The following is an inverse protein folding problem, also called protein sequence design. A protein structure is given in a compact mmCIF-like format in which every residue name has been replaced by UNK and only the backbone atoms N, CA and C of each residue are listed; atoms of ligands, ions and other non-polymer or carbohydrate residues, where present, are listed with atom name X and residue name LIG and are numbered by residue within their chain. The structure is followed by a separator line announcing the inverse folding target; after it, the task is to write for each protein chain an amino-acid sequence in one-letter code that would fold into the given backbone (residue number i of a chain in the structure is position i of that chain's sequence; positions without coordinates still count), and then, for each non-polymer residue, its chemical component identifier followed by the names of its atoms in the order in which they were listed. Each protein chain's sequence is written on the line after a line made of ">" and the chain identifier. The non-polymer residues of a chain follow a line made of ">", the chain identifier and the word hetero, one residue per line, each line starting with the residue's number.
data_IF_790937886177
#
_entry.id   IF_790937886177
#
_cell.length_a   1.000
_cell.length_b   1.000
_cell.length_c   1.000
_cell.angle_alpha   90.00
_cell.angle_beta   90.00
_cell.angle_gamma   90.00
#
_symmetry.space_group_name_H-M   'P 1'
#
loop_
_entity.id
_entity.type
_entity.pdbx_description
1 polymer ?
#
# COMPACT_ATOMS: atom_id res chain seq x y z
N UNK A 1 -33.50 1.30 8.51
CA UNK A 1 -32.78 2.24 8.26
C UNK A 1 -33.03 2.99 6.89
N UNK A 2 -33.94 4.52 7.06
CA UNK A 2 -34.50 4.37 5.80
C UNK A 2 -33.61 5.39 5.06
N UNK A 3 -33.84 5.01 3.70
CA UNK A 3 -33.67 5.45 2.43
C UNK A 3 -34.09 6.94 2.00
N UNK A 4 -33.68 7.77 2.87
CA UNK A 4 -34.03 9.27 2.89
C UNK A 4 -33.13 9.79 1.89
N UNK A 5 -33.07 9.70 0.67
CA UNK A 5 -33.29 10.69 -0.56
C UNK A 5 -32.16 11.32 -0.28
N UNK A 6 -30.86 11.11 -0.28
CA UNK A 6 -30.10 12.31 -0.35
C UNK A 6 -29.90 13.60 -1.41
N UNK A 7 -30.71 14.33 -1.21
CA UNK A 7 -30.93 15.24 -2.29
C UNK A 7 -29.59 15.89 -2.62
N UNK A 8 -28.63 16.33 -3.27
CA UNK A 8 -27.71 16.64 -3.99
C UNK A 8 -27.71 17.93 -3.67
N UNK A 9 -26.21 18.34 -2.76
CA UNK A 9 -26.27 19.61 -2.47
C UNK A 9 -25.19 20.58 -3.56
N UNK A 10 -24.58 19.80 -3.71
CA UNK A 10 -23.80 20.62 -4.84
C UNK A 10 -23.74 19.45 -6.29
N UNK A 11 -23.50 20.52 -7.26
CA UNK A 11 -23.11 19.72 -8.72
C UNK A 11 -21.63 20.62 -9.67
N UNK A 12 -20.86 19.64 -9.86
CA UNK A 12 -20.15 19.91 -11.00
C UNK A 12 -19.90 19.17 -12.05
N UNK A 13 -20.21 19.29 -13.20
CA UNK A 13 -19.52 18.97 -14.52
C UNK A 13 -18.94 19.20 -15.04
N UNK A 14 -18.08 18.58 -16.15
CA UNK A 14 -17.17 18.62 -17.34
C UNK A 14 -17.27 17.92 -18.78
N UNK A 15 -17.56 18.16 -19.24
CA UNK A 15 -18.16 17.78 -20.90
C UNK A 15 -18.91 16.41 -21.04
N UNK A 16 -18.51 15.37 -20.83
CA UNK A 16 -19.00 14.09 -20.59
C UNK A 16 -19.45 13.59 -19.17
N UNK A 17 -19.33 14.00 -18.04
CA UNK A 17 -18.80 13.44 -16.21
C UNK A 17 -20.04 14.50 -15.93
N UNK A 18 -21.19 14.37 -15.26
CA UNK A 18 -21.99 14.76 -14.05
C UNK A 18 -21.63 14.32 -12.81
N UNK A 19 -21.66 14.96 -11.53
CA UNK A 19 -20.86 14.46 -10.20
C UNK A 19 -22.23 15.60 -9.67
N UNK A 20 -22.61 14.21 -8.46
CA UNK A 20 -23.44 14.81 -7.24
C UNK A 20 -23.06 14.53 -5.78
N UNK A 21 -22.71 15.92 -5.15
CA UNK A 21 -22.62 15.36 -3.55
C UNK A 21 -23.71 15.46 -2.47
N UNK A 22 -22.75 15.39 -1.38
CA UNK A 22 -23.77 15.41 -0.30
C UNK A 22 -23.49 16.88 0.15
N UNK A 23 -23.74 17.45 1.21
CA UNK A 23 -23.88 18.35 2.16
C UNK A 23 -22.13 18.09 2.47
N UNK A 24 -21.78 17.02 2.74
CA UNK A 24 -20.47 16.93 3.77
C UNK A 24 -19.02 16.74 2.64
N UNK A 25 -19.76 16.97 1.32
CA UNK A 25 -18.47 16.64 0.35
C UNK A 25 -18.06 15.27 -0.56
N UNK A 26 -19.05 14.39 0.53
CA UNK A 26 -19.19 13.04 -0.34
C UNK A 26 -19.60 12.72 -1.67
N UNK A 27 -19.08 12.06 -2.69
CA UNK A 27 -19.99 11.90 -3.81
C UNK A 27 -21.18 10.87 -3.73
N UNK A 28 -22.40 11.46 -4.42
CA UNK A 28 -23.71 10.65 -4.35
C UNK A 28 -23.67 9.58 -5.48
N UNK A 29 -23.75 10.57 -6.37
CA UNK A 29 -23.33 9.57 -8.05
C UNK A 29 -22.96 10.42 -9.19
N UNK A 30 -22.36 9.61 -9.99
CA UNK A 30 -21.87 10.38 -10.95
C UNK A 30 -22.36 9.75 -12.25
N UNK A 31 -22.96 10.66 -13.16
CA UNK A 31 -23.58 10.54 -14.47
C UNK A 31 -21.93 10.29 -15.71
N UNK A 32 -21.36 9.39 -16.64
CA UNK A 32 -20.70 9.02 -17.38
C UNK A 32 -21.38 8.98 -18.40
N UNK A 33 -21.46 9.62 -19.29
CA UNK A 33 -22.14 9.27 -21.03
C UNK A 33 -23.96 8.89 -21.07
N UNK A 34 -24.57 9.44 -19.53
CA UNK A 34 -25.67 8.65 -19.65
C UNK A 34 -25.38 7.33 -18.14
N UNK A 35 -24.33 7.10 -18.24
CA UNK A 35 -24.96 5.72 -16.95
C UNK A 35 -23.95 7.03 -15.63
N UNK A 36 -24.93 6.09 -15.07
CA UNK A 36 -24.68 6.08 -13.24
C UNK A 36 -23.94 5.69 -12.42
N UNK A 37 -23.30 6.16 -11.55
CA UNK A 37 -22.50 5.16 -11.09
C UNK A 37 -22.87 5.72 -9.12
N UNK A 38 -22.35 4.63 -7.95
CA UNK A 38 -22.62 5.62 -6.86
C UNK A 38 -21.60 5.82 -6.61
N UNK A 39 -21.50 6.79 -5.35
CA UNK A 39 -20.47 6.90 -5.16
C UNK A 39 -20.14 6.38 -3.57
N UNK A 40 -19.11 6.50 -3.08
CA UNK A 40 -18.30 5.87 -1.55
C UNK A 40 -17.13 6.47 -1.22
N UNK A 41 -17.89 7.43 -0.51
CA UNK A 41 -17.06 8.28 0.60
C UNK A 41 -16.89 9.56 -0.72
N UNK A 42 -15.72 9.73 -1.12
CA UNK A 42 -15.05 10.89 -1.29
C UNK A 42 -14.54 10.61 -3.12
N UNK A 43 -14.60 9.17 -3.72
CA UNK A 43 -14.47 8.84 -4.51
C UNK A 43 -15.91 8.01 -5.35
N UNK A 44 -15.86 7.28 -7.13
CA UNK A 44 -16.69 6.79 -7.75
C UNK A 44 -15.93 5.25 -7.76
N UNK A 45 -16.36 4.21 -8.11
CA UNK A 45 -15.78 3.05 -8.45
C UNK A 45 -16.51 3.06 -9.46
N UNK A 46 -15.77 2.43 -11.25
CA UNK A 46 -16.36 2.30 -12.01
C UNK A 46 -15.16 1.50 -12.94
N UNK A 47 -15.63 0.71 -13.76
CA UNK A 47 -15.45 -0.54 -14.50
C UNK A 47 -14.44 0.05 -15.70
N UNK A 48 -13.07 0.12 -15.51
CA UNK A 48 -12.12 0.18 -16.10
C UNK A 48 -12.59 0.58 -18.10
N UNK A 49 -12.93 -0.73 -18.12
CA UNK A 49 -14.06 -0.66 -19.45
C UNK A 49 -14.41 0.53 -19.81
N UNK A 50 -15.40 1.02 -19.11
CA UNK A 50 -16.19 2.50 -19.45
C UNK A 50 -15.63 3.51 -19.35
N UNK A 51 -14.00 3.72 -18.66
CA UNK A 51 -13.41 4.58 -18.54
C UNK A 51 -12.66 4.82 -20.40
N UNK A 52 -12.82 3.96 -20.97
CA UNK A 52 -12.46 4.12 -22.12
C UNK A 52 -12.31 5.81 -23.19
N UNK A 53 -11.19 6.35 -23.05
CA UNK A 53 -10.96 7.79 -24.30
C UNK A 53 -11.24 8.63 -23.34
N UNK A 54 -12.11 8.63 -21.90
CA UNK A 54 -12.03 9.78 -21.33
C UNK A 54 -10.51 10.15 -20.56
N UNK A 55 -10.21 11.22 -21.16
CA UNK A 55 -8.78 12.44 -20.23
C UNK A 55 -9.32 12.76 -19.08
N UNK A 56 -8.07 12.55 -18.05
CA UNK A 56 -7.89 13.29 -17.11
C UNK A 56 -8.53 14.97 -17.25
N UNK A 57 -8.46 15.44 -17.86
CA UNK A 57 -8.94 16.74 -17.88
C UNK A 57 -10.40 16.98 -18.38
N UNK A 58 -11.23 16.16 -18.25
CA UNK A 58 -12.59 15.81 -18.43
C UNK A 58 -13.17 15.29 -17.26
N UNK A 59 -12.41 14.88 -15.90
CA UNK A 59 -13.06 14.89 -14.77
C UNK A 59 -13.21 16.11 -13.89
N UNK A 60 -14.09 16.73 -13.58
CA UNK A 60 -14.54 17.81 -13.05
C UNK A 60 -13.50 17.73 -11.74
N UNK A 61 -13.37 19.13 -11.29
CA UNK A 61 -12.17 19.33 -10.16
C UNK A 61 -13.13 18.89 -9.11
N UNK A 62 -12.31 17.93 -7.74
CA UNK A 62 -12.55 17.56 -7.00
C UNK A 62 -13.42 16.00 -6.72
N UNK A 63 -13.44 15.50 -8.15
CA UNK A 63 -13.91 14.61 -8.28
C UNK A 63 -12.61 13.51 -8.61
N UNK A 64 -12.79 12.35 -7.62
CA UNK A 64 -12.15 10.82 -7.72
C UNK A 64 -12.59 10.33 -8.21
N UNK A 65 -12.30 9.21 -9.36
CA UNK A 65 -12.97 8.68 -9.97
C UNK A 65 -11.62 6.39 -9.36
N UNK A 66 -12.16 5.82 -9.00
CA UNK A 66 -11.52 4.93 -8.59
C UNK A 66 -11.68 3.60 -9.80
N UNK A 67 -10.75 3.12 -10.75
CA UNK A 67 -11.00 2.44 -11.65
C UNK A 67 -10.55 1.12 -10.86
N UNK A 68 -12.08 0.01 -11.38
CA UNK A 68 -11.62 -1.43 -10.78
C UNK A 68 -12.07 -2.21 -11.90
N UNK A 69 -11.75 -3.39 -11.77
CA UNK A 69 -11.58 -4.60 -12.30
C UNK A 69 -13.32 -5.02 -13.09
N UNK A 70 -14.55 -5.20 -11.92
CA UNK A 70 -15.92 -5.08 -12.54
C UNK A 70 -16.48 -5.11 -11.37
N UNK A 71 -17.74 -4.68 -11.46
CA UNK A 71 -18.61 -4.46 -10.30
C UNK A 71 -19.64 -5.42 -10.71
N UNK A 72 -19.60 -6.28 -8.87
CA UNK A 72 -21.17 -6.87 -8.59
C UNK A 72 -22.13 -6.82 -7.74
N UNK A 73 -22.70 -6.00 -8.09
CA UNK A 73 -23.64 -5.47 -7.16
C UNK A 73 -23.44 -4.63 -5.96
N UNK A 74 -22.70 -4.67 -4.90
CA UNK A 74 -22.02 -3.80 -4.13
C UNK A 74 -20.78 -3.87 -3.47
N UNK A 75 -20.22 -5.08 -4.32
CA UNK A 75 -18.99 -5.81 -4.57
C UNK A 75 -17.73 -5.21 -5.73
N UNK A 76 -16.54 -4.52 -5.39
CA UNK A 76 -15.94 -3.72 -5.87
C UNK A 76 -14.55 -4.52 -6.44
N UNK A 77 -13.99 -5.44 -7.01
CA UNK A 77 -12.66 -5.76 -7.44
C UNK A 77 -11.78 -4.70 -8.21
N UNK A 78 -11.10 -4.40 -7.02
CA UNK A 78 -9.78 -3.56 -7.04
C UNK A 78 -8.69 -3.76 -8.14
N UNK A 79 -8.12 -3.14 -8.86
CA UNK A 79 -7.16 -3.39 -9.90
C UNK A 79 -5.83 -3.56 -9.08
N UNK A 80 -5.37 -4.73 -9.71
CA UNK A 80 -3.69 -5.32 -9.38
C UNK A 80 -2.82 -4.29 -10.23
N UNK A 81 -2.23 -3.31 -8.84
CA UNK A 81 -1.38 -2.65 -9.25
C UNK A 81 0.76 -3.43 -9.38
N UNK A 82 0.48 -4.14 -8.11
CA UNK A 82 1.85 -4.38 -7.91
C UNK A 82 1.63 -5.66 -7.33
N UNK A 83 2.52 -6.42 -7.00
CA UNK A 83 3.06 -7.38 -6.66
C UNK A 83 3.63 -8.01 -5.05
N UNK A 84 3.54 -6.43 -4.34
CA UNK A 84 4.39 -6.52 -3.18
C UNK A 84 3.73 -5.96 -2.06
N UNK A 85 2.72 -4.81 -2.43
CA UNK A 85 2.26 -4.33 -1.56
C UNK A 85 0.53 -4.71 -2.39
N UNK A 86 -0.70 -3.90 -2.09
CA UNK A 86 -1.47 -3.62 -2.07
C UNK A 86 -2.20 -2.21 -1.92
N UNK A 87 -2.50 -1.63 -2.75
CA UNK A 87 -2.47 -0.55 -3.57
C UNK A 87 -4.35 0.12 -3.83
N UNK A 88 -4.26 0.73 -3.99
CA UNK A 88 -5.81 1.40 -4.16
C UNK A 88 -5.19 2.62 -4.93
N UNK A 89 -5.89 2.88 -6.13
CA UNK A 89 -5.68 3.92 -7.27
C UNK A 89 -6.99 4.85 -7.52
N UNK A 90 -6.46 5.77 -7.35
CA UNK A 90 -7.96 7.40 -7.71
C UNK A 90 -7.01 7.72 -8.61
N UNK A 91 -8.19 8.26 -9.35
CA UNK A 91 -7.66 9.60 -10.48
C UNK A 91 -8.74 10.54 -11.08
N UNK A 92 -7.67 11.16 -10.82
CA UNK A 92 -8.75 12.82 -10.99
C UNK A 92 -7.99 13.85 -12.52
N UNK A 93 -8.66 14.89 -12.31
CA UNK A 93 -8.26 15.99 -13.14
C UNK A 93 -6.51 16.24 -13.08
N UNK A 94 -6.13 16.09 -11.78
CA UNK A 94 -4.56 16.54 -11.71
C UNK A 94 -3.80 15.28 -12.19
N UNK A 95 -4.57 14.34 -11.70
CA UNK A 95 -3.42 13.26 -12.32
C UNK A 95 -3.95 11.73 -11.51
N UNK A 96 -3.07 11.18 -10.76
CA UNK A 96 -3.26 9.90 -10.32
C UNK A 96 -2.95 10.00 -8.57
N UNK A 97 -3.86 9.53 -8.05
CA UNK A 97 -3.68 9.27 -5.98
C UNK A 97 -3.20 7.95 -6.33
N UNK A 98 -2.23 7.38 -5.82
CA UNK A 98 -2.22 6.15 -5.23
C UNK A 98 -1.85 6.02 -3.73
N UNK A 99 -2.56 5.27 -3.10
CA UNK A 99 -2.21 4.88 -1.42
C UNK A 99 -2.29 3.02 -1.44
N UNK A 100 -0.89 3.12 -0.39
CA UNK A 100 -0.21 1.41 0.02
C UNK A 100 -1.14 1.38 1.13
N UNK A 101 -1.82 0.52 1.25
CA UNK A 101 -2.61 -0.46 2.79
C UNK A 101 -2.37 -1.60 2.87
N UNK A 102 -1.55 -1.84 4.14
CA UNK A 102 -0.72 -3.01 4.52
C UNK A 102 -1.16 -2.85 5.68
N UNK A 103 -1.49 -3.96 6.34
CA UNK A 103 -1.77 -4.57 7.51
C UNK A 103 -0.43 -5.70 8.04
N UNK A 104 -0.18 -5.29 9.11
CA UNK A 104 1.18 -5.89 9.39
C UNK A 104 1.04 -7.42 9.88
N UNK A 105 -0.50 -7.81 10.38
CA UNK A 105 -0.39 -9.43 10.54
C UNK A 105 -0.78 -10.10 9.20
N UNK A 106 -0.89 -9.60 7.97
CA UNK A 106 -0.99 -10.06 6.57
C UNK A 106 0.15 -10.20 6.19
N UNK A 107 1.40 -9.55 6.56
CA UNK A 107 2.43 -9.07 6.02
C UNK A 107 3.68 -10.81 5.94
N UNK A 108 3.97 -10.96 4.27
CA UNK A 108 4.62 -12.34 4.02
C UNK A 108 6.30 -12.41 3.79
N UNK A 109 6.76 -11.11 3.62
CA UNK A 109 8.15 -11.21 3.51
C UNK A 109 8.79 -11.77 4.52
N UNK A 110 9.82 -12.36 4.46
CA UNK A 110 11.02 -12.62 5.59
C UNK A 110 11.48 -11.61 6.47
N UNK A 111 12.09 -10.31 5.36
CA UNK A 111 12.20 -9.21 5.83
C UNK A 111 11.33 -8.63 6.02
N UNK A 112 11.06 -8.17 7.77
CA UNK A 112 9.94 -7.24 8.19
C UNK A 112 9.30 -6.20 7.81
N UNK A 113 8.05 -5.85 7.90
CA UNK A 113 7.59 -4.99 7.35
C UNK A 113 8.21 -3.05 7.50
N UNK A 114 9.26 -2.97 8.91
CA UNK A 114 9.77 -2.19 9.21
C UNK A 114 10.92 -1.59 8.05
N UNK A 115 11.51 -2.23 7.56
CA UNK A 115 12.76 -2.16 6.57
C UNK A 115 12.25 -1.82 5.40
N UNK A 116 10.65 -2.47 4.69
CA UNK A 116 10.03 -1.77 3.64
C UNK A 116 9.12 -0.77 4.15
N UNK A 117 8.90 -0.69 5.13
CA UNK A 117 8.49 1.01 5.23
C UNK A 117 9.63 2.26 4.86
N UNK A 118 10.75 1.38 5.44
CA UNK A 118 11.73 2.63 5.81
C UNK A 118 12.10 3.11 4.44
N UNK A 119 12.16 1.64 3.30
CA UNK A 119 12.75 2.21 2.49
C UNK A 119 11.88 2.96 1.25
N UNK A 120 10.14 2.51 1.19
CA UNK A 120 9.01 2.83 0.43
C UNK A 120 9.26 4.50 0.59
N UNK A 121 9.42 5.00 2.60
CA UNK A 121 9.56 6.34 2.56
C UNK A 121 10.98 7.21 1.91
N UNK A 122 11.73 6.45 1.84
CA UNK A 122 13.07 6.87 1.66
C UNK A 122 13.05 7.35 -0.09
N UNK A 123 12.55 5.89 -0.61
CA UNK A 123 12.25 6.21 -2.46
C UNK A 123 11.25 7.19 -2.74
N UNK A 124 9.90 7.12 -2.28
CA UNK A 124 8.76 8.16 -2.25
C UNK A 124 9.36 9.57 -2.38
N UNK A 125 10.38 9.71 -0.78
CA UNK A 125 10.79 11.50 -0.67
C UNK A 125 11.58 11.59 -2.21
N UNK A 126 12.57 10.58 -2.26
CA UNK A 126 13.15 11.14 -4.19
C UNK A 126 12.52 11.14 -4.43
N UNK A 127 11.22 10.60 -5.14
CA UNK A 127 10.55 10.40 -6.35
C UNK A 127 10.16 12.24 -6.19
N UNK A 128 9.22 12.69 -4.88
CA UNK A 128 8.86 13.47 -4.45
C UNK A 128 9.91 14.78 -5.03
N UNK A 129 11.30 14.77 -4.55
CA UNK A 129 12.35 15.77 -4.42
C UNK A 129 12.01 15.86 -6.24
N UNK A 130 12.00 14.85 -6.91
CA UNK A 130 12.48 15.31 -8.44
C UNK A 130 11.05 15.29 -8.91
N UNK A 131 10.18 15.40 -8.41
CA UNK A 131 9.07 16.06 -9.09
C UNK A 131 7.96 14.99 -9.83
N UNK A 132 8.85 13.86 -9.79
CA UNK A 132 7.31 12.95 -10.29
C UNK A 132 6.29 12.22 -8.84
N UNK A 133 6.67 12.68 -8.12
CA UNK A 133 5.32 12.71 -7.20
C UNK A 133 5.22 14.44 -6.60
N UNK A 134 4.12 14.65 -6.56
CA UNK A 134 3.72 16.25 -5.85
C UNK A 134 3.16 16.06 -4.39
N UNK A 135 3.13 15.05 -3.73
CA UNK A 135 2.24 14.58 -2.74
C UNK A 135 2.78 13.51 -1.87
N UNK A 136 3.01 13.67 -0.69
CA UNK A 136 3.06 11.94 0.45
C UNK A 136 2.53 12.31 1.44
N UNK A 137 1.72 11.44 1.88
CA UNK A 137 1.15 11.54 3.09
C UNK A 137 1.54 9.79 3.66
N UNK A 138 1.49 9.81 5.07
CA UNK A 138 1.57 8.77 6.01
C UNK A 138 0.96 9.28 7.39
N UNK A 139 0.24 7.64 7.03
CA UNK A 139 0.08 7.25 8.50
C UNK A 139 0.66 6.03 8.76
N UNK A 140 1.42 5.96 10.13
CA UNK A 140 2.02 5.11 10.37
C UNK A 140 1.21 4.59 11.59
N UNK A 141 0.38 3.24 11.38
CA UNK A 141 0.16 2.61 13.03
C UNK A 141 1.05 2.23 13.76
N UNK A 142 0.83 1.30 14.67
CA UNK A 142 1.29 0.39 15.59
C UNK A 142 1.23 -1.22 14.39
N UNK A 143 -0.38 -0.83 13.94
CA UNK A 143 -0.72 -2.37 13.07
C UNK A 143 -0.84 -2.35 11.72
N UNK A 144 -0.54 -1.10 11.33
CA UNK A 144 -0.75 -0.93 9.67
C UNK A 144 0.03 0.10 8.88
N UNK A 145 0.60 0.06 7.75
CA UNK A 145 0.86 1.23 6.81
C UNK A 145 -0.04 1.76 6.01
N UNK A 146 -0.33 2.93 6.16
CA UNK A 146 -0.87 3.52 4.90
C UNK A 146 -0.19 4.73 4.31
N UNK A 147 0.21 4.58 2.94
CA UNK A 147 1.12 5.90 2.68
C UNK A 147 0.14 6.40 1.20
N UNK A 148 0.04 7.54 1.21
CA UNK A 148 -0.64 8.20 0.33
C UNK A 148 -0.15 8.63 -0.88
N UNK A 149 0.27 8.75 -1.66
CA UNK A 149 0.84 9.79 -3.03
C UNK A 149 0.16 9.82 -4.34
N UNK A 150 0.76 11.51 -4.43
CA UNK A 150 0.30 11.68 -6.24
C UNK A 150 1.31 11.48 -7.53
N UNK A 151 1.07 11.20 -8.12
CA UNK A 151 1.49 11.14 -9.45
C UNK A 151 0.90 12.18 -10.23
N UNK A 152 1.85 13.41 -10.81
CA UNK A 152 1.02 14.50 -11.88
C UNK A 152 1.43 13.73 -13.00
N UNK A 153 0.08 14.09 -13.51
CA UNK A 153 0.06 13.68 -14.95
C UNK A 153 -0.74 14.43 -15.55
N UNK A 154 -0.02 14.69 -17.28
CA UNK A 154 -0.57 15.99 -18.11
C UNK A 154 -2.63 15.59 -18.22
N UNK A 155 -3.03 16.76 -17.98
CA UNK A 155 -4.69 16.51 -18.49
C UNK A 155 -5.06 15.75 -19.88
N UNK A 156 -4.34 15.79 -20.46
CA UNK A 156 -4.53 15.14 -22.22
C UNK A 156 -4.50 13.71 -22.38
N UNK A 157 -3.86 12.79 -20.96
CA UNK A 157 -3.38 11.45 -20.85
C UNK A 157 -5.20 10.99 -20.83
N UNK A 158 -5.19 9.86 -21.53
CA UNK A 158 -6.70 9.03 -20.63
C UNK A 158 -6.02 8.50 -19.75
N UNK A 159 -7.54 8.30 -18.93
CA UNK A 159 -7.59 7.25 -17.79
C UNK A 159 -6.86 5.85 -17.89
N UNK A 160 -6.77 4.87 -19.22
CA UNK A 160 -5.95 3.96 -19.63
C UNK A 160 -4.79 4.35 -19.13
N UNK A 161 -4.09 5.32 -20.03
CA UNK A 161 -2.63 5.43 -20.54
C UNK A 161 -1.96 6.07 -18.94
N UNK A 162 -3.17 6.89 -18.09
CA UNK A 162 -2.28 7.42 -16.90
C UNK A 162 -2.60 5.73 -15.95
N UNK A 163 -3.32 5.19 -16.20
CA UNK A 163 -3.21 3.74 -15.19
C UNK A 163 -1.69 3.00 -15.45
N UNK A 164 -1.21 3.02 -16.94
CA UNK A 164 -0.62 2.10 -17.49
C UNK A 164 0.66 2.59 -16.83
N UNK A 165 1.15 4.16 -17.14
CA UNK A 165 2.07 5.11 -16.29
C UNK A 165 2.37 4.40 -14.84
N UNK A 166 1.06 4.86 -14.37
CA UNK A 166 1.38 4.56 -12.83
C UNK A 166 1.79 3.20 -12.53
N UNK A 167 1.29 1.98 -13.14
CA UNK A 167 1.28 0.63 -13.26
C UNK A 167 3.11 0.34 -13.63
N UNK A 168 3.73 1.14 -14.34
CA UNK A 168 5.10 1.05 -14.57
C UNK A 168 5.81 1.89 -13.26
N UNK A 169 5.50 2.94 -12.82
CA UNK A 169 6.03 3.24 -11.83
C UNK A 169 5.56 2.82 -10.36
N UNK A 170 4.74 2.10 -10.21
CA UNK A 170 4.66 0.94 -8.92
C UNK A 170 5.52 -0.15 -9.28
N UNK A 171 6.00 -0.62 -10.68
CA UNK A 171 7.28 -1.69 -10.50
C UNK A 171 8.34 -1.60 -10.45
N UNK A 172 8.55 0.23 -10.93
CA UNK A 172 9.80 0.34 -10.31
C UNK A 172 9.70 0.73 -8.94
N UNK A 173 8.81 1.17 -8.57
CA UNK A 173 9.00 1.76 -6.86
C UNK A 173 8.80 0.06 -5.70
N UNK A 174 8.42 -0.59 -5.94
CA UNK A 174 8.55 -2.21 -5.56
C UNK A 174 9.80 -3.14 -5.74
N UNK A 175 10.62 -2.95 -7.19
CA UNK A 175 11.77 -3.15 -7.48
C UNK A 175 13.02 -2.35 -6.60
N UNK A 176 12.82 -1.34 -6.44
CA UNK A 176 13.95 -0.15 -5.67
C UNK A 176 13.09 -0.15 -4.00
N UNK A 177 12.31 -0.23 -3.44
CA UNK A 177 11.77 -0.79 -2.15
C UNK A 177 12.24 -1.92 -2.13
N UNK A 178 11.99 -2.94 -2.56
CA UNK A 178 12.45 -4.53 -2.32
C UNK A 178 14.67 -4.42 -2.39
N UNK A 179 14.51 -3.95 -2.94
CA UNK A 179 16.15 -3.60 -3.29
C UNK A 179 16.64 -3.27 -1.94
N UNK A 180 16.56 -1.88 -1.54
CA UNK A 180 16.49 -0.91 -0.07
C UNK A 180 16.20 -1.99 1.03
N UNK A 181 15.46 -2.19 1.34
CA UNK A 181 14.70 -2.99 2.30
C UNK A 181 15.53 -4.24 2.91
N UNK A 182 16.10 -5.26 1.58
CA UNK A 182 17.23 -6.12 1.46
C UNK A 182 18.56 -5.52 1.89
N UNK A 183 18.99 -4.82 1.37
CA UNK A 183 20.23 -3.97 1.74
C UNK A 183 19.97 -3.15 3.50
N UNK A 184 19.04 -3.03 4.07
CA UNK A 184 18.79 -2.46 5.58
C UNK A 184 18.63 -4.07 6.12
N UNK A 185 17.91 -4.86 5.91
CA UNK A 185 17.99 -6.36 6.61
C UNK A 185 19.60 -7.09 6.40
N UNK A 186 20.16 -7.03 5.51
CA UNK A 186 21.35 -7.21 5.89
C UNK A 186 22.57 -6.57 6.25
N UNK A 187 22.34 -5.54 6.47
CA UNK A 187 23.18 -4.91 7.12
C UNK A 187 22.95 -4.99 8.60
N UNK A 188 21.72 -5.11 9.04
CA UNK A 188 21.17 -5.64 10.68
C UNK A 188 21.35 -6.82 11.08
N UNK A 189 21.01 -8.05 9.97
CA UNK A 189 22.35 -9.31 10.17
C UNK A 189 23.29 -9.44 10.30
N UNK A 190 24.39 -8.85 9.63
CA UNK A 190 25.88 -8.69 9.79
C UNK A 190 26.00 -8.14 10.96
N UNK A 191 25.54 -6.91 11.50
CA UNK A 191 25.50 -6.28 12.68
C UNK A 191 25.03 -7.53 13.93
N UNK A 192 24.23 -8.16 14.22
CA UNK A 192 23.71 -9.02 14.69
C UNK A 192 24.77 -10.11 14.71
N UNK A 193 25.37 -10.74 13.68
CA UNK A 193 26.39 -11.69 13.52
C UNK A 193 27.78 -11.75 14.25
N UNK A 194 28.17 -10.03 13.81
CA UNK A 194 29.26 -9.63 14.82
C UNK A 194 29.24 -9.57 16.15
N UNK A 195 27.62 -9.23 16.60
CA UNK A 195 27.85 -9.20 18.23
C UNK A 195 27.99 -10.51 18.82
N UNK A 196 27.07 -11.46 17.81
CA UNK A 196 27.07 -12.73 18.13
C UNK A 196 28.63 -13.66 18.34
N UNK A 197 29.36 -12.88 17.52
CA UNK A 197 30.77 -13.39 17.28
C UNK A 197 31.69 -12.99 18.20
N UNK A 198 31.68 -11.49 18.87
CA UNK A 198 32.06 -11.16 19.61
C UNK A 198 32.20 -11.69 20.91
N UNK A 199 30.84 -12.31 21.56
CA UNK A 199 30.71 -12.99 22.59
C UNK A 199 31.22 -14.38 23.04
N UNK A 200 31.75 -14.46 21.85
CA UNK A 200 32.80 -16.11 22.04
C UNK A 200 31.75 -17.32 22.42
N UNK A 201 30.62 -17.49 21.44
CA UNK A 201 29.85 -18.40 22.08
C UNK A 201 30.25 -19.86 21.63
N UNK A 202 30.99 -20.68 22.22
CA UNK A 202 31.93 -21.41 21.77
C UNK A 202 31.16 -23.01 22.01
N UNK A 203 30.27 -22.79 22.69
CA UNK A 203 29.19 -24.22 23.12
C UNK A 203 27.73 -23.98 22.39
N UNK A 204 27.63 -24.92 22.01
CA UNK A 204 25.88 -25.37 21.14
C UNK A 204 25.11 -24.47 22.25
N UNK A 205 24.04 -24.21 21.51
CA UNK A 205 22.98 -23.61 21.66
C UNK A 205 22.22 -24.48 23.20
N UNK A 206 22.16 -25.72 22.84
CA UNK A 206 21.84 -27.05 23.29
C UNK A 206 22.78 -27.03 25.18
N UNK A 207 23.77 -27.05 24.63
CA UNK A 207 24.52 -27.08 26.07
C UNK A 207 24.55 -25.99 27.24
N UNK A 208 24.28 -24.91 26.57
CA UNK A 208 24.00 -23.38 26.71
C UNK A 208 22.31 -23.71 27.71
N UNK A 209 21.42 -23.89 27.26
CA UNK A 209 20.25 -24.42 27.81
C UNK A 209 20.53 -25.36 28.83
N UNK A 210 20.63 -26.31 28.57
CA UNK A 210 21.08 -27.67 29.58
C UNK A 210 21.46 -26.84 30.89
N UNK A 211 22.59 -26.47 30.50
CA UNK A 211 23.41 -25.60 31.88
C UNK A 211 22.75 -24.63 32.32
N UNK A 212 21.80 -23.84 31.92
CA UNK A 212 20.62 -23.12 33.03
C UNK A 212 19.54 -23.93 33.67
N UNK A 213 18.87 -24.82 32.91
CA UNK A 213 18.10 -25.64 33.27
C UNK A 213 18.68 -26.73 34.44
N UNK A 214 19.53 -27.41 34.45
CA UNK A 214 19.88 -28.22 35.57
C UNK A 214 20.85 -27.50 36.32
N UNK A 215 21.20 -26.04 36.10
CA UNK A 215 21.89 -25.08 37.28
C UNK A 215 20.50 -24.63 38.32
N UNK A 216 19.51 -24.02 37.62
CA UNK A 216 18.29 -23.99 38.00
C UNK A 216 17.16 -24.86 39.04
N UNK A 217 17.02 -25.41 38.72
CA UNK A 217 16.45 -27.24 38.76
C UNK A 217 17.24 -27.36 40.30
N UNK A 218 17.76 -27.31 41.24
CA UNK A 218 18.30 -27.78 41.86
C UNK A 218 18.51 -28.93 42.44
N UNK A 219 19.66 -29.81 41.67
CA UNK A 219 19.62 -30.88 42.00
C UNK A 219 21.23 -31.73 41.28
N UNK A 220 22.14 -32.15 41.81
CA UNK A 220 23.12 -32.96 41.64
C UNK A 220 23.60 -33.45 40.44
N UNK A 221 24.78 -33.78 40.53
CA UNK A 221 25.74 -34.52 39.42
C UNK A 221 25.27 -35.95 39.57
N UNK A 222 24.68 -36.41 38.43
CA UNK A 222 24.59 -37.88 38.28
C UNK A 222 24.58 -37.60 36.53
N UNK A 223 26.04 -38.04 36.13
CA UNK A 223 26.63 -38.56 34.55
C UNK A 223 25.64 -38.98 33.95
N UNK A 224 25.37 -38.25 32.36
CA UNK A 224 25.13 -38.97 31.56
C UNK A 224 26.55 -39.56 30.93
N UNK A 225 27.14 -41.36 31.50
CA UNK A 225 27.75 -41.66 31.26
C UNK A 225 27.92 -42.16 29.49
N UNK A 226 28.76 -41.83 28.82
CA UNK A 226 28.95 -42.17 27.34
C UNK A 226 28.89 -43.58 27.95
N UNK A 227 27.49 -44.57 26.83
CA UNK A 227 27.75 -45.61 26.25
C UNK A 227 28.31 -45.45 25.11
N UNK A 228 29.66 -45.76 25.03
CA UNK A 228 30.11 -46.38 23.38
C UNK A 228 29.32 -47.61 23.13
N UNK A 229 28.61 -47.78 22.36
CA UNK A 229 28.70 -48.88 21.23
C UNK A 229 28.08 -48.82 19.71
#
# INVERSE_FOLDING_TARGET
>A
MGDGERRPSKFVSSRRIRAFFTREGDVLYLDLDGETYSGVGDFVPIPVGKLRGLRLEEIPEGVSIEPVEYMEKNIFYILRMGSLFTYEVKVNRGGVEVSVDEWFSEWRSYIGIEAYQEALLSVLKELMDSGFVSYVDLESGEEMLYVSFVVPLPGSLTVFKALKVVRRLVRELELEVTRRASILALREAKRKLRRIAERGLEESFLERVSRIFYSGVGGGEEGISKKSK
#
